data_IF_506008413384
#
_entry.id   IF_506008413384
#
_cell.length_a   1.000
_cell.length_b   1.000
_cell.length_c   1.000
_cell.angle_alpha   90.00
_cell.angle_beta   90.00
_cell.angle_gamma   90.00
#
_symmetry.space_group_name_H-M   'P 1'
#
loop_
_entity.id
_entity.type
_entity.pdbx_description
1 polymer ?
#
# COMPACT_ATOMS: atom_id res chain seq x y z
N UNK A 1 -20.14 14.90 -0.35
CA UNK A 1 -19.43 14.48 1.09
C UNK A 1 -18.99 15.48 1.37
N UNK A 2 -18.64 15.75 2.63
CA UNK A 2 -18.06 16.74 3.53
C UNK A 2 -17.17 15.96 4.52
N UNK A 3 -15.40 16.33 4.08
CA UNK A 3 -14.85 15.52 4.79
C UNK A 3 -13.87 16.71 5.62
N UNK A 4 -14.59 17.27 6.02
CA UNK A 4 -13.65 18.73 6.94
C UNK A 4 -13.89 17.92 8.42
N UNK A 5 -12.83 18.12 9.02
CA UNK A 5 -12.69 17.15 10.74
C UNK A 5 -12.45 16.11 10.70
N UNK A 6 -12.25 15.17 9.51
CA UNK A 6 -12.48 13.83 9.52
C UNK A 6 -10.91 13.11 9.13
N UNK A 7 -10.97 12.19 10.44
CA UNK A 7 -9.25 11.74 10.03
C UNK A 7 -9.26 10.24 9.02
N UNK A 8 -7.80 10.36 8.50
CA UNK A 8 -7.38 9.22 8.14
C UNK A 8 -6.05 8.64 8.41
N UNK A 9 -6.39 7.66 8.67
CA UNK A 9 -4.86 6.87 9.14
C UNK A 9 -4.25 6.11 7.51
N UNK A 10 -2.74 5.98 7.46
CA UNK A 10 -2.43 5.84 6.13
C UNK A 10 -1.14 4.79 6.60
N UNK A 11 -1.36 3.15 6.06
CA UNK A 11 -0.62 2.04 6.34
C UNK A 11 -0.06 1.72 5.01
N UNK A 12 1.20 1.33 5.09
CA UNK A 12 2.25 0.63 4.26
C UNK A 12 3.43 1.19 3.70
N UNK A 13 3.84 1.50 2.62
CA UNK A 13 5.40 1.31 2.49
C UNK A 13 5.84 2.73 1.18
N UNK A 14 6.55 3.14 0.77
CA UNK A 14 6.86 4.26 0.65
C UNK A 14 5.99 5.18 -0.30
N UNK A 15 5.75 4.39 -1.40
CA UNK A 15 4.18 4.86 -1.80
C UNK A 15 3.39 5.49 -1.19
N UNK A 16 2.75 4.69 -0.14
CA UNK A 16 1.81 5.40 0.43
C UNK A 16 2.58 6.44 0.88
N UNK A 17 3.84 6.37 1.70
CA UNK A 17 4.49 7.64 2.26
C UNK A 17 4.64 8.68 1.55
N UNK A 18 4.89 8.55 0.54
CA UNK A 18 5.15 9.54 -0.91
C UNK A 18 7.03 9.45 -0.79
N UNK A 19 7.81 8.97 -0.54
CA UNK A 19 9.12 8.01 -1.11
C UNK A 19 9.80 9.60 -2.23
N UNK A 20 8.98 9.41 -3.37
CA UNK A 20 9.32 9.65 -3.92
C UNK A 20 9.15 11.70 -4.45
N UNK A 21 8.37 12.23 -3.38
CA UNK A 21 8.07 13.40 -3.47
C UNK A 21 8.31 14.16 -2.00
N UNK A 22 9.33 13.76 -1.08
CA UNK A 22 9.65 14.46 -0.62
C UNK A 22 8.50 13.93 1.26
N UNK A 23 8.37 12.78 1.42
CA UNK A 23 6.91 12.51 1.77
C UNK A 23 5.97 13.37 2.19
N UNK A 24 5.73 13.85 1.05
CA UNK A 24 3.81 14.53 -0.04
C UNK A 24 4.02 13.29 -0.47
N UNK A 25 3.02 12.58 0.37
CA UNK A 25 2.32 11.29 -0.34
C UNK A 25 0.53 10.85 -0.53
N UNK A 26 -0.47 10.15 -0.42
CA UNK A 26 -1.74 10.13 -0.87
C UNK A 26 -2.05 10.31 0.67
N UNK A 27 -1.96 10.36 1.97
CA UNK A 27 -1.90 11.37 2.97
C UNK A 27 -2.53 12.52 2.92
N UNK A 28 -1.02 12.92 2.54
CA UNK A 28 -0.86 14.68 1.95
C UNK A 28 -1.63 15.15 1.03
N UNK A 29 -1.61 14.08 -0.04
CA UNK A 29 -3.27 14.42 -0.69
C UNK A 29 -4.11 14.67 -0.77
N UNK A 30 -5.08 13.77 0.48
CA UNK A 30 -6.20 13.72 0.69
C UNK A 30 -6.22 15.01 1.61
N UNK A 31 -5.69 15.07 2.39
CA UNK A 31 -5.63 16.46 3.31
C UNK A 31 -5.56 18.07 2.34
N UNK A 32 -4.57 17.84 1.26
CA UNK A 32 -4.84 19.18 0.43
C UNK A 32 -6.46 18.84 0.16
N UNK A 33 -6.66 18.18 -0.92
CA UNK A 33 -7.99 18.09 -2.13
C UNK A 33 -8.97 17.74 -1.34
N UNK A 34 -9.07 16.85 -0.10
CA UNK A 34 -10.43 16.84 0.75
C UNK A 34 -10.68 17.47 2.02
N UNK A 35 -9.40 18.13 2.77
CA UNK A 35 -9.26 18.23 3.79
C UNK A 35 -9.74 17.20 5.18
N UNK A 36 -9.10 16.05 4.87
CA UNK A 36 -8.69 15.28 5.45
C UNK A 36 -7.71 15.19 6.68
N UNK A 37 -7.58 14.74 8.07
CA UNK A 37 -6.31 15.22 8.88
C UNK A 37 -6.09 13.73 8.91
N UNK A 38 -4.38 13.59 8.25
CA UNK A 38 -3.68 12.09 7.91
C UNK A 38 -2.91 12.17 9.15
N UNK A 39 -2.87 10.89 10.01
CA UNK A 39 -2.36 9.77 10.76
C UNK A 39 -1.28 9.01 10.19
N UNK A 40 -0.03 9.42 9.89
CA UNK A 40 0.77 8.32 9.04
C UNK A 40 1.91 7.22 9.80
N UNK A 41 1.59 5.91 9.23
CA UNK A 41 2.31 4.81 9.67
C UNK A 41 2.56 4.24 8.99
N UNK A 42 2.64 4.58 7.42
CA UNK A 42 3.27 4.27 6.54
C UNK A 42 4.73 4.63 6.75
N UNK A 43 5.80 3.35 6.41
CA UNK A 43 7.20 3.55 6.78
C UNK A 43 7.94 3.02 4.65
N UNK A 44 8.84 3.85 4.43
CA UNK A 44 9.43 3.23 3.10
C UNK A 44 10.55 1.69 3.52
N UNK A 45 9.82 1.57 2.82
CA UNK A 45 10.79 -0.23 2.22
C UNK A 45 9.80 -0.85 3.04
N UNK A 46 9.03 -0.71 3.24
CA UNK A 46 8.28 -2.02 4.59
C UNK A 46 7.31 -2.93 3.53
N UNK A 47 6.65 -4.23 4.15
CA UNK A 47 6.42 -5.54 3.64
C UNK A 47 5.50 -5.89 4.50
N UNK A 48 4.64 -6.42 3.99
CA UNK A 48 3.51 -6.99 4.76
C UNK A 48 3.92 -8.44 5.03
N UNK A 49 4.53 -9.38 4.05
CA UNK A 49 5.52 -10.82 5.26
C UNK A 49 6.75 -9.79 5.19
N UNK A 50 6.69 -10.37 6.44
CA UNK A 50 8.30 -10.25 7.43
C UNK A 50 9.87 -10.79 6.46
N UNK A 51 10.44 -9.71 6.85
CA UNK A 51 11.42 -10.02 6.14
C UNK A 51 12.63 -9.20 7.30
N UNK A 52 13.60 -10.14 7.71
CA UNK A 52 14.32 -10.09 9.03
C UNK A 52 15.17 -7.99 8.75
N UNK A 53 15.77 -7.59 9.15
CA UNK A 53 15.65 -5.78 9.07
C UNK A 53 15.24 -4.78 8.42
N UNK A 54 13.71 -5.15 7.36
CA UNK A 54 12.86 -4.18 7.00
C UNK A 54 11.91 -3.85 7.98
N UNK A 55 11.17 -2.72 7.35
CA UNK A 55 9.67 -2.31 8.27
C UNK A 55 8.97 -3.61 7.85
N UNK A 56 7.36 -3.96 8.60
CA UNK A 56 7.05 -4.61 8.81
C UNK A 56 5.55 -3.63 8.96
N UNK A 57 4.43 -4.00 7.94
CA UNK A 57 3.01 -3.26 7.62
C UNK A 57 2.50 -3.96 9.19
N UNK A 58 2.52 -5.30 9.62
CA UNK A 58 1.56 -5.43 10.36
C UNK A 58 2.17 -4.54 11.98
N UNK A 59 3.67 -4.10 12.33
CA UNK A 59 4.07 -3.36 13.39
C UNK A 59 3.05 -1.84 13.53
N UNK A 60 3.40 -1.49 11.88
CA UNK A 60 2.35 -0.33 11.73
C UNK A 60 1.29 -0.42 12.74
N UNK A 61 0.22 -1.60 12.10
CA UNK A 61 -1.20 -1.90 12.50
C UNK A 61 -1.00 -1.84 14.16
N UNK A 62 -0.19 -2.70 14.43
CA UNK A 62 -0.25 -2.99 16.23
C UNK A 62 0.37 -1.82 16.61
N UNK A 63 1.07 -0.68 16.05
CA UNK A 63 1.34 0.43 16.37
C UNK A 63 -0.05 1.39 16.41
N UNK A 64 -0.62 1.68 15.63
CA UNK A 64 -1.67 2.04 15.60
C UNK A 64 -2.62 1.43 16.61
N UNK A 65 -3.16 0.48 16.87
CA UNK A 65 -3.96 -0.05 17.84
C UNK A 65 -3.24 0.45 19.11
N UNK A 66 -2.28 0.39 19.60
CA UNK A 66 -1.37 0.48 20.96
C UNK A 66 -1.31 2.19 20.84
N UNK A 67 -1.96 2.92 19.94
CA UNK A 67 -1.57 4.51 20.17
C UNK A 67 -3.02 4.80 20.24
N UNK A 68 -3.75 3.57 20.31
CA UNK A 68 -5.35 3.77 20.31
C UNK A 68 -6.18 5.26 19.42
N UNK A 69 -5.88 4.99 18.63
CA UNK A 69 -6.05 6.08 17.05
C UNK A 69 -7.64 5.13 16.58
N UNK A 70 -8.27 6.27 16.49
CA UNK A 70 -10.08 6.35 16.21
C UNK A 70 -10.19 6.71 14.56
N UNK A 71 -9.19 5.95 13.78
CA UNK A 71 -9.50 7.26 12.23
C UNK A 71 -11.02 6.51 12.03
N UNK A 72 -11.20 7.87 11.13
CA UNK A 72 -12.83 7.61 10.37
C UNK A 72 -12.57 7.15 8.98
N UNK A 73 -11.14 6.86 8.49
CA UNK A 73 -11.14 6.03 6.83
C UNK A 73 -9.64 5.50 7.41
N UNK A 74 -9.19 4.49 6.80
CA UNK A 74 -7.85 3.36 6.42
C UNK A 74 -7.44 3.91 5.09
N UNK A 75 -6.51 4.36 4.63
CA UNK A 75 -6.02 4.21 3.23
C UNK A 75 -4.52 3.23 3.16
N UNK A 76 -4.60 1.84 2.80
CA UNK A 76 -3.51 1.28 2.79
C UNK A 76 -2.75 0.64 1.45
N UNK A 77 -1.43 0.40 1.38
CA UNK A 77 -0.99 -0.34 0.12
C UNK A 77 -0.32 -0.86 0.58
N UNK A 78 0.49 -2.56 -0.22
CA UNK A 78 1.18 -3.18 0.43
C UNK A 78 1.63 -4.17 -1.04
N UNK A 79 2.91 -4.51 -1.13
CA UNK A 79 3.37 -6.23 -1.81
C UNK A 79 4.79 -5.24 -2.58
N UNK A 80 4.95 -3.82 -2.37
CA UNK A 80 5.91 -3.13 -3.46
C UNK A 80 7.26 -3.72 -3.32
N UNK A 81 7.42 -3.98 -2.08
CA UNK A 81 8.85 -5.00 -1.38
C UNK A 81 8.84 -6.25 -1.40
N UNK A 82 7.79 -6.61 -1.31
CA UNK A 82 7.74 -8.51 -1.12
C UNK A 82 7.75 -9.06 -1.74
N UNK A 83 7.53 -8.40 -3.69
CA UNK A 83 7.39 -9.14 -4.89
C UNK A 83 9.35 -8.74 -5.04
N UNK A 84 10.43 -8.43 -4.23
CA UNK A 84 11.36 -8.82 -4.76
C UNK A 84 11.47 -9.70 -4.57
N UNK A 85 13.06 -10.19 -5.80
CA UNK A 85 13.35 -11.42 -5.65
C UNK A 85 14.81 -11.47 -4.44
N UNK A 86 14.97 -12.14 -3.84
CA UNK A 86 15.89 -12.86 -2.66
C UNK A 86 17.03 -12.58 -3.73
N UNK A 87 17.92 -11.71 -2.80
CA UNK A 87 19.56 -12.17 -3.39
C UNK A 87 19.97 -13.12 -3.35
N UNK A 88 20.79 -14.00 -4.74
CA UNK A 88 21.19 -14.90 -5.22
C UNK A 88 20.04 -16.35 -5.50
N UNK A 89 18.82 -15.77 -5.53
CA UNK A 89 17.68 -16.53 -5.58
C UNK A 89 17.36 -16.43 -6.72
N UNK A 90 16.18 -17.14 -7.48
CA UNK A 90 14.95 -16.98 -8.28
C UNK A 90 13.62 -17.05 -7.57
N UNK A 91 13.33 -17.00 -6.43
CA UNK A 91 12.29 -17.01 -5.73
C UNK A 91 12.15 -15.53 -4.67
N UNK A 92 10.88 -15.23 -4.75
CA UNK A 92 10.91 -13.91 -3.67
C UNK A 92 10.95 -14.17 -2.63
N UNK A 93 11.96 -12.91 -2.17
CA UNK A 93 11.89 -12.42 -0.87
C UNK A 93 11.22 -13.48 0.36
N UNK A 94 9.76 -12.97 -0.11
CA UNK A 94 8.42 -13.57 1.04
C UNK A 94 7.85 -14.48 0.30
N UNK A 95 7.47 -15.61 0.77
CA UNK A 95 6.10 -16.50 0.06
C UNK A 95 5.15 -16.06 0.16
N UNK A 96 4.51 -15.88 -1.27
CA UNK A 96 2.84 -15.48 -1.32
C UNK A 96 2.10 -16.65 -0.73
N UNK A 97 1.90 -17.51 -0.21
CA UNK A 97 1.20 -18.50 0.22
C UNK A 97 -0.17 -18.28 -0.46
N UNK A 98 -1.17 -19.29 0.72
CA UNK A 98 -2.24 -19.41 0.40
C UNK A 98 -3.21 -18.55 0.54
N UNK A 99 -4.70 -18.21 0.23
CA UNK A 99 -5.50 -17.82 0.86
C UNK A 99 -5.84 -18.47 2.01
N UNK A 100 -6.62 -18.71 2.96
CA UNK A 100 -7.08 -19.09 4.08
C UNK A 100 -9.00 -19.29 3.66
N UNK A 101 -9.55 -20.61 4.25
CA UNK A 101 -10.62 -21.02 3.83
C UNK A 101 -11.36 -20.31 4.47
N UNK A 102 -11.16 -20.02 6.02
CA UNK A 102 -11.74 -19.02 6.80
C UNK A 102 -11.95 -18.02 7.39
N UNK A 103 -12.68 -17.42 8.55
CA UNK A 103 -12.01 -16.13 8.84
C UNK A 103 -12.04 -16.20 10.40
N UNK A 104 -11.47 -17.41 10.65
CA UNK A 104 -11.22 -17.42 12.40
C UNK A 104 -9.47 -17.58 12.44
N UNK A 105 -9.11 -17.52 14.07
CA UNK A 105 -7.63 -17.44 13.81
C UNK A 105 -6.82 -16.72 13.41
N UNK A 106 -7.18 -15.32 13.61
CA UNK A 106 -6.56 -14.37 12.93
C UNK A 106 -6.43 -13.44 14.42
N UNK A 107 -5.19 -13.04 14.32
CA UNK A 107 -4.47 -12.42 15.32
C UNK A 107 -3.60 -11.35 15.04
N UNK A 108 -3.66 -10.20 14.95
CA UNK A 108 -2.10 -9.69 14.68
C UNK A 108 -1.13 -9.33 15.73
N UNK A 109 -1.39 -9.54 16.84
CA UNK A 109 0.09 -9.65 18.01
C UNK A 109 0.30 -11.04 18.36
N UNK A 110 -0.28 -12.22 17.42
CA UNK A 110 0.23 -13.28 17.63
C UNK A 110 0.85 -13.75 16.23
N UNK A 111 0.71 -12.95 14.93
CA UNK A 111 1.06 -13.15 13.78
C UNK A 111 2.72 -13.88 13.81
N UNK A 112 3.02 -14.65 13.28
CA UNK A 112 4.20 -15.38 13.23
C UNK A 112 4.95 -14.63 11.58
N UNK A 113 6.67 -14.55 12.49
CA UNK A 113 7.58 -13.93 11.08
C UNK A 113 7.87 -14.47 9.73
N UNK A 114 7.22 -15.99 10.08
CA UNK A 114 7.44 -16.77 9.21
C UNK A 114 6.21 -17.38 8.39
N UNK A 115 5.52 -16.64 8.74
CA UNK A 115 3.95 -16.46 7.85
C UNK A 115 4.21 -15.70 6.65
N UNK A 116 3.48 -16.42 5.21
CA UNK A 116 3.68 -16.28 3.54
C UNK A 116 2.64 -14.69 4.07
N UNK A 117 2.95 -13.80 2.59
CA UNK A 117 2.30 -12.59 2.39
C UNK A 117 0.72 -12.65 2.71
N UNK A 118 0.29 -13.66 2.18
CA UNK A 118 -1.44 -13.63 2.17
C UNK A 118 -1.92 -13.90 3.82
N UNK A 119 -1.21 -14.99 4.39
CA UNK A 119 -1.66 -15.17 5.81
C UNK A 119 -1.47 -13.47 6.66
N UNK A 120 -0.18 -12.67 6.51
CA UNK A 120 -0.15 -11.33 6.89
C UNK A 120 -1.03 -10.61 6.48
N UNK A 121 -1.20 -10.37 5.18
CA UNK A 121 -2.19 -9.56 4.63
C UNK A 121 -3.74 -9.38 5.25
N UNK A 122 -4.15 -11.28 5.58
CA UNK A 122 -5.20 -11.56 6.28
C UNK A 122 -5.60 -10.82 7.40
N UNK A 123 -4.46 -10.91 8.14
CA UNK A 123 -4.09 -9.93 9.86
C UNK A 123 -4.02 -8.77 9.79
N UNK A 124 -3.81 -7.86 8.91
CA UNK A 124 -3.85 -6.85 8.66
C UNK A 124 -5.00 -6.62 8.21
N UNK A 125 -6.09 -7.19 7.14
CA UNK A 125 -7.46 -6.85 7.14
C UNK A 125 -8.24 -7.05 8.46
N UNK A 126 -8.05 -8.27 8.72
CA UNK A 126 -9.01 -8.64 9.87
C UNK A 126 -8.67 -7.74 11.33
N UNK A 127 -7.56 -7.24 11.51
CA UNK A 127 -7.18 -6.13 12.01
C UNK A 127 -7.94 -4.79 12.63
N UNK A 128 -7.71 -4.07 10.59
CA UNK A 128 -8.48 -3.15 10.93
C UNK A 128 -9.93 -3.37 10.82
N UNK A 129 -10.53 -3.95 10.54
CA UNK A 129 -11.89 -4.54 10.85
C UNK A 129 -12.45 -5.06 12.19
N UNK A 130 -11.85 -5.15 13.10
CA UNK A 130 -11.65 -5.74 14.60
C UNK A 130 -11.39 -4.91 15.33
N UNK A 131 -10.13 -4.09 15.10
CA UNK A 131 -10.03 -2.83 16.07
C UNK A 131 -10.83 -0.70 15.70
N UNK A 132 -10.73 -1.16 13.98
CA UNK A 132 -11.23 0.23 13.87
C UNK A 132 -12.69 0.17 13.00
N UNK A 133 -13.55 -0.49 13.79
CA UNK A 133 -14.48 -0.90 13.03
C UNK A 133 -15.57 -0.32 12.64
N UNK A 134 -15.33 0.95 12.84
CA UNK A 134 -16.34 2.22 12.39
C UNK A 134 -15.70 2.97 11.29
N UNK A 135 -14.01 2.31 11.03
CA UNK A 135 -13.27 3.12 9.86
C UNK A 135 -13.88 2.68 8.55
N UNK A 136 -14.06 3.44 7.39
CA UNK A 136 -14.00 3.23 5.69
C UNK A 136 -12.80 2.33 5.20
N UNK A 137 -12.32 1.94 4.89
CA UNK A 137 -11.11 0.96 4.59
C UNK A 137 -11.14 1.15 2.70
N UNK A 138 -10.01 1.57 2.09
CA UNK A 138 -9.64 1.31 1.23
C UNK A 138 -8.13 0.70 0.50
N UNK A 139 -7.94 0.04 -0.14
CA UNK A 139 -6.91 -0.54 -0.42
C UNK A 139 -6.39 -0.04 -1.81
N UNK A 140 -5.25 0.34 -1.89
CA UNK A 140 -4.50 1.01 -3.18
C UNK A 140 -3.58 -0.31 -3.98
N UNK A 141 -3.97 -0.73 -5.36
CA UNK A 141 -2.90 -1.47 -6.01
C UNK A 141 -1.99 -0.09 -6.57
N UNK A 142 -0.35 0.01 -6.23
CA UNK A 142 0.02 0.73 -7.15
C UNK A 142 0.35 0.33 -8.80
N UNK A 143 0.89 1.05 -9.39
CA UNK A 143 1.02 1.52 -10.56
C UNK A 143 2.22 0.21 -10.96
N UNK A 144 1.91 0.20 -12.63
CA UNK A 144 2.97 -1.16 -13.14
C UNK A 144 4.82 -0.85 -13.15
N UNK A 145 5.17 -1.11 -11.97
CA UNK A 145 6.96 -1.22 -11.77
C UNK A 145 7.47 -1.65 -12.87
N UNK A 146 8.46 -0.90 -13.18
CA UNK A 146 9.54 -1.59 -14.20
C UNK A 146 11.12 -1.95 -13.45
N UNK A 147 10.78 -1.41 -12.27
CA UNK A 147 12.19 -2.39 -11.20
C UNK A 147 11.48 -3.78 -10.59
N UNK A 148 10.43 -3.82 -10.67
CA UNK A 148 9.90 -5.25 -9.87
C UNK A 148 9.54 -6.06 -11.45
N UNK A 149 10.07 -7.41 -10.66
CA UNK A 149 9.60 -8.95 -11.65
C UNK A 149 8.24 -8.41 -12.02
N UNK A 150 7.99 -8.63 -13.39
CA UNK A 150 7.17 -8.19 -13.77
C UNK A 150 5.66 -9.69 -13.50
N UNK A 151 5.87 -10.70 -13.27
CA UNK A 151 4.96 -11.56 -12.98
C UNK A 151 4.88 -11.59 -11.63
N UNK A 152 5.95 -11.35 -10.74
CA UNK A 152 5.79 -11.72 -9.06
C UNK A 152 4.95 -10.11 -8.78
N UNK A 153 5.06 -8.88 -9.44
CA UNK A 153 4.48 -7.53 -8.71
C UNK A 153 2.30 -8.03 -9.37
N UNK A 154 2.49 -8.67 -10.26
CA UNK A 154 0.99 -9.07 -10.78
C UNK A 154 0.19 -10.15 -10.13
N UNK A 155 0.84 -11.09 -9.56
CA UNK A 155 0.54 -12.28 -8.83
C UNK A 155 0.59 -11.54 -7.19
N UNK A 156 1.65 -11.24 -6.82
CA UNK A 156 1.31 -10.35 -5.39
C UNK A 156 -0.02 -9.29 -5.28
N UNK A 157 -0.28 -7.91 -6.56
CA UNK A 157 -0.99 -7.38 -6.43
C UNK A 157 -2.35 -8.19 -6.68
N UNK A 158 -2.73 -8.96 -7.69
CA UNK A 158 -3.62 -9.96 -8.03
C UNK A 158 -4.09 -10.68 -6.55
N UNK A 159 -2.86 -11.27 -5.87
CA UNK A 159 -3.21 -11.80 -4.31
C UNK A 159 -3.76 -10.85 -3.42
N UNK A 160 -3.55 -9.28 -3.42
CA UNK A 160 -3.78 -8.62 -2.66
C UNK A 160 -5.57 -8.23 -2.88
N UNK A 161 -5.87 -8.38 -4.05
CA UNK A 161 -7.37 -8.03 -4.34
C UNK A 161 -8.24 -9.15 -3.88
N UNK A 162 -7.55 -10.18 -4.12
CA UNK A 162 -8.32 -11.28 -4.18
C UNK A 162 -8.88 -11.28 -2.71
N UNK A 163 -7.99 -11.12 -1.96
CA UNK A 163 -7.66 -10.77 -0.36
C UNK A 163 -8.83 -9.90 -0.52
N UNK A 164 -8.82 -8.59 -0.83
CA UNK A 164 -9.81 -7.33 0.04
C UNK A 164 -11.18 -7.91 -0.72
N UNK A 165 -11.62 -8.83 -2.01
CA UNK A 165 -12.67 -9.05 -2.55
C UNK A 165 -13.35 -9.80 -1.10
N UNK A 166 -12.32 -11.14 -0.43
CA UNK A 166 -12.91 -12.23 0.12
C UNK A 166 -13.06 -11.07 1.63
N UNK A 167 -12.88 -10.44 1.97
CA UNK A 167 -13.03 -9.46 3.01
C UNK A 167 -13.45 -8.51 3.20
N UNK A 168 -14.15 -7.89 1.79
CA UNK A 168 -15.08 -6.69 1.60
C UNK A 168 -14.27 -5.38 1.74
N UNK A 169 -13.08 -5.65 1.46
CA UNK A 169 -12.19 -4.13 1.44
C UNK A 169 -12.76 -3.61 0.53
N UNK A 170 -12.88 -2.10 -0.17
CA UNK A 170 -12.56 -1.38 -1.23
C UNK A 170 -11.16 -1.37 -1.98
N UNK A 171 -11.07 -1.26 -3.16
CA UNK A 171 -9.92 -1.31 -3.62
C UNK A 171 -9.75 0.09 -5.01
N UNK A 172 -8.76 0.13 -5.24
CA UNK A 172 -8.27 0.85 -6.71
C UNK A 172 -7.39 0.28 -7.24
N UNK A 173 -7.05 -0.14 -8.39
CA UNK A 173 -5.97 -1.13 -9.36
C UNK A 173 -5.05 0.04 -9.88
N UNK A 174 -4.23 0.73 -9.46
CA UNK A 174 -3.78 1.88 -10.10
C UNK A 174 -2.86 1.01 -11.11
N UNK A 175 -2.68 -0.12 -11.32
CA UNK A 175 -1.86 -1.15 -12.27
C UNK A 175 -2.47 -1.52 -13.64
N UNK A 176 -3.61 -1.10 -13.33
CA UNK A 176 -4.71 -1.45 -14.36
C UNK A 176 -5.64 -0.51 -15.08
N UNK A 177 -5.44 0.75 -13.89
CA UNK A 177 -6.45 1.80 -14.30
C UNK A 177 -5.92 3.20 -14.35
N UNK A 178 -4.57 3.23 -13.88
CA UNK A 178 -3.41 4.50 -14.24
C UNK A 178 -3.13 5.10 -15.48
N UNK A 179 -2.85 4.08 -16.29
CA UNK A 179 -2.45 4.23 -17.15
C UNK A 179 -0.94 4.84 -17.19
N UNK A 180 -0.05 4.51 -15.89
CA UNK A 180 1.23 4.75 -15.51
C UNK A 180 1.95 3.04 -15.80
N UNK A 181 2.82 2.89 -16.77
CA UNK A 181 4.00 1.65 -16.87
C UNK A 181 4.83 2.55 -16.93
N UNK A 182 5.67 1.60 -15.56
CA UNK A 182 7.11 2.41 -15.67
C UNK A 182 8.77 1.97 -16.37
N UNK A 183 7.77 0.85 -16.60
CA UNK A 183 8.55 -0.44 -17.70
C UNK A 183 8.80 0.61 -19.42
N UNK A 184 7.91 1.21 -19.71
CA UNK A 184 7.94 2.69 -20.54
C UNK A 184 9.04 3.47 -20.37
N UNK A 185 9.99 3.70 -20.90
CA UNK A 185 11.41 4.99 -20.73
C UNK A 185 10.59 6.52 -19.98
N UNK A 186 9.88 6.71 -21.05
CA UNK A 186 9.30 8.22 -21.17
C UNK A 186 8.23 7.82 -20.11
N UNK A 187 7.43 7.08 -19.18
CA UNK A 187 6.58 7.27 -18.33
C UNK A 187 7.37 7.10 -17.13
N UNK A 188 8.17 6.40 -16.81
CA UNK A 188 9.48 6.38 -15.84
C UNK A 188 10.27 7.14 -15.68
N UNK A 189 10.81 8.19 -16.76
CA UNK A 189 11.19 9.56 -16.23
C UNK A 189 10.05 10.52 -15.84
N UNK A 190 9.17 10.15 -16.45
CA UNK A 190 8.08 11.79 -16.22
C UNK A 190 7.20 10.98 -14.49
N UNK A 191 7.28 10.23 -14.34
CA UNK A 191 6.70 10.33 -13.51
C UNK A 191 6.93 9.55 -12.45
N UNK A 192 8.36 9.40 -12.11
CA UNK A 192 8.92 8.57 -10.93
C UNK A 192 9.89 9.54 -10.80
N UNK A 193 10.43 9.16 -9.59
CA UNK A 193 11.89 10.20 -8.93
C UNK A 193 12.97 9.75 -9.27
N UNK A 194 13.13 11.25 -9.66
CA UNK A 194 15.02 11.12 -10.21
C UNK A 194 15.68 11.39 -9.06
N UNK A 195 16.41 10.62 -8.02
CA UNK A 195 17.08 10.65 -7.17
C UNK A 195 18.56 11.63 -7.43
N UNK A 196 19.27 11.75 -8.70
CA UNK A 196 20.21 12.31 -8.56
C UNK A 196 20.52 13.42 -9.89
N UNK A 197 18.70 13.94 -10.58
CA UNK A 197 18.80 15.03 -11.17
C UNK A 197 19.23 14.80 -12.55
N UNK A 198 19.48 13.28 -12.84
CA UNK A 198 19.73 13.20 -14.44
C UNK A 198 18.84 13.44 -15.46
N UNK A 199 17.66 13.33 -15.10
CA UNK A 199 16.31 13.61 -16.20
C UNK A 199 15.73 11.82 -16.13
N UNK A 200 16.00 10.71 -15.27
CA UNK A 200 15.97 9.47 -15.22
C UNK A 200 15.09 8.72 -13.82
N UNK A 201 14.06 8.47 -13.57
CA UNK A 201 13.11 8.58 -12.81
C UNK A 201 13.95 6.93 -12.33
N UNK A 202 13.25 6.40 -10.82
CA UNK A 202 13.42 5.29 -10.21
C UNK A 202 12.83 4.06 -10.85
N UNK A 203 11.80 3.90 -11.42
CA UNK A 203 11.01 3.37 -11.96
C UNK A 203 9.92 2.86 -10.52
N UNK A 204 9.52 3.37 -9.61
CA UNK A 204 8.93 2.79 -8.30
C UNK A 204 8.87 4.12 -8.18
N UNK A 205 9.32 5.20 -7.37
CA UNK A 205 8.63 6.15 -6.24
C UNK A 205 7.78 7.04 -7.50
N UNK A 206 6.28 7.57 -7.04
CA UNK A 206 5.70 8.26 -8.03
C UNK A 206 6.75 9.52 -7.37
N UNK A 207 6.58 10.66 -8.39
CA UNK A 207 7.11 11.79 -8.09
C UNK A 207 5.26 12.54 -7.87
N UNK A 208 5.39 14.02 -7.99
CA UNK A 208 4.35 14.93 -7.13
C UNK A 208 3.43 14.59 -8.73
N UNK A 209 3.38 15.30 -9.70
CA UNK A 209 2.88 14.50 -11.17
C UNK A 209 2.52 13.64 -11.23
N UNK A 210 3.07 12.26 -10.83
CA UNK A 210 2.22 11.07 -11.17
C UNK A 210 0.65 11.12 -10.02
N UNK A 211 1.19 11.58 -8.03
CA UNK A 211 -0.14 11.16 -7.67
C UNK A 211 -0.75 12.16 -8.23
N UNK A 212 -0.57 13.66 -8.80
CA UNK A 212 -2.04 14.42 -8.89
C UNK A 212 -2.42 13.74 -10.69
N UNK A 213 -1.69 12.95 -11.09
CA UNK A 213 -2.39 12.84 -12.57
C UNK A 213 -3.04 11.20 -12.86
N UNK A 214 -2.28 10.58 -12.14
CA UNK A 214 -2.64 9.27 -12.06
C UNK A 214 -2.60 8.32 -10.71
N UNK A 215 -2.63 8.83 -9.27
CA UNK A 215 -3.01 8.57 -8.51
C UNK A 215 -4.19 9.07 -7.83
N UNK A 216 -4.49 10.01 -7.99
CA UNK A 216 -5.37 10.96 -6.64
C UNK A 216 -6.84 11.07 -7.52
N UNK A 217 -6.58 10.93 -9.27
CA UNK A 217 -8.45 11.54 -9.56
C UNK A 217 -8.90 9.69 -9.16
N UNK A 218 -8.26 8.87 -8.94
CA UNK A 218 -8.49 7.37 -9.25
C UNK A 218 -8.92 7.36 -7.29
N UNK A 219 -7.82 6.92 -6.76
CA UNK A 219 -8.48 7.21 -5.26
C UNK A 219 -9.34 8.46 -4.97
N UNK A 220 -9.45 9.31 -4.92
CA UNK A 220 -10.50 10.23 -4.54
C UNK A 220 -11.36 9.76 -5.28
N UNK A 221 -11.89 9.42 -6.58
CA UNK A 221 -13.15 9.13 -7.14
C UNK A 221 -13.45 7.97 -6.49
N UNK A 222 -12.75 6.59 -5.95
CA UNK A 222 -13.39 6.00 -5.16
C UNK A 222 -13.46 6.18 -3.39
N UNK A 223 -12.61 6.97 -2.74
CA UNK A 223 -12.80 7.58 -1.57
C UNK A 223 -14.25 8.22 -1.50
N UNK A 224 -14.48 8.81 -2.33
CA UNK A 224 -16.27 9.64 -2.25
C UNK A 224 -17.53 8.83 -2.57
N UNK A 225 -17.05 7.24 -3.11
CA UNK A 225 -18.08 6.51 -2.97
C UNK A 225 -17.97 5.35 -1.60
N UNK A 226 -16.81 5.61 -0.74
CA UNK A 226 -17.08 4.71 0.77
C UNK A 226 -18.58 4.97 1.56
#
# INVERSE_FOLDING_TARGET
>A
MDFSGKTVAIFGDSIAFGSGNNGFGVGEFLHKDLGLTPVKYAVGGARVGFNQGKNWVVEQVQKAIKDKIAPDYIVFDGFTNDCNIAEGSALPDVPLGEISQGYEGFDIFSVKKTEPFSRCFEEILCAYLKYFPKAKLLFFRPHNMGRRDDVLQRQYGERAIALCKKWGVPFVDLYSESGMNTFIPVHRDLFTFDSYNWGRGDCTHPNQLAYELKYMPLIEAKFKTL
#
